data_IF_944287199761
#
_entry.id   IF_944287199761
#
_cell.length_a   1.000
_cell.length_b   1.000
_cell.length_c   1.000
_cell.angle_alpha   90.00
_cell.angle_beta   90.00
_cell.angle_gamma   90.00
#
_symmetry.space_group_name_H-M   'P 1'
#
loop_
_entity.id
_entity.type
_entity.pdbx_description
1 polymer ?
#
# COMPACT_ATOMS: atom_id res chain seq x y z
N UNK A 1 -40.15 -15.16 -20.72
CA UNK A 1 -38.74 -16.02 -20.24
C UNK A 1 -37.51 -14.80 -20.55
N UNK A 2 -37.50 -14.22 -19.58
CA UNK A 2 -36.05 -13.15 -18.72
C UNK A 2 -34.95 -14.10 -19.39
N UNK A 3 -34.12 -13.83 -20.71
CA UNK A 3 -33.07 -14.91 -21.20
C UNK A 3 -31.91 -14.52 -19.83
N UNK A 4 -32.21 -15.79 -19.42
CA UNK A 4 -30.84 -16.47 -17.65
C UNK A 4 -29.59 -15.90 -18.48
N UNK A 5 -28.92 -16.30 -19.58
CA UNK A 5 -27.76 -15.23 -20.08
C UNK A 5 -27.90 -13.82 -19.84
N UNK A 6 -28.94 -13.57 -20.29
CA UNK A 6 -28.95 -11.70 -19.61
C UNK A 6 -29.09 -11.36 -18.28
N UNK A 7 -29.39 -12.54 -17.37
CA UNK A 7 -29.54 -11.80 -15.74
C UNK A 7 -27.78 -12.55 -15.22
N UNK A 8 -27.12 -13.52 -16.09
CA UNK A 8 -25.89 -13.75 -15.79
C UNK A 8 -24.96 -12.59 -16.09
N UNK A 9 -25.40 -12.26 -17.36
CA UNK A 9 -23.77 -11.34 -18.11
C UNK A 9 -24.44 -9.78 -17.37
N UNK A 10 -25.59 -9.41 -16.59
CA UNK A 10 -25.86 -7.83 -15.62
C UNK A 10 -25.22 -8.55 -14.73
N UNK A 11 -25.73 -9.64 -13.85
CA UNK A 11 -24.91 -9.62 -12.68
C UNK A 11 -23.66 -9.40 -12.31
N UNK A 12 -22.96 -10.36 -13.81
CA UNK A 12 -21.36 -10.18 -14.07
C UNK A 12 -20.68 -8.89 -13.85
N UNK A 13 -21.59 -8.64 -14.85
CA UNK A 13 -20.88 -6.95 -15.43
C UNK A 13 -21.32 -6.33 -13.58
N UNK A 14 -22.20 -6.41 -13.65
CA UNK A 14 -22.17 -5.51 -11.99
C UNK A 14 -21.68 -6.49 -10.76
N UNK A 15 -20.95 -7.11 -10.43
CA UNK A 15 -19.96 -7.66 -9.86
C UNK A 15 -18.95 -7.13 -10.07
N UNK A 16 -18.40 -6.95 -11.85
CA UNK A 16 -17.21 -6.75 -12.51
C UNK A 16 -17.03 -5.26 -12.06
N UNK A 17 -18.49 -4.30 -12.26
CA UNK A 17 -18.91 -3.15 -11.93
C UNK A 17 -18.03 -2.53 -10.02
N UNK A 18 -18.73 -3.31 -9.58
CA UNK A 18 -18.72 -3.47 -8.05
C UNK A 18 -17.31 -3.71 -7.08
N UNK A 19 -16.41 -4.76 -8.53
CA UNK A 19 -15.14 -4.97 -8.15
C UNK A 19 -14.33 -4.08 -8.80
N UNK A 20 -14.75 -3.25 -9.73
CA UNK A 20 -14.06 -2.63 -10.51
C UNK A 20 -12.89 -3.16 -11.57
N UNK A 21 -13.23 -4.37 -12.12
CA UNK A 21 -12.85 -5.33 -13.01
C UNK A 21 -13.04 -4.87 -14.35
N UNK A 22 -12.24 -4.19 -15.55
CA UNK A 22 -12.54 -3.96 -16.69
C UNK A 22 -13.40 -4.97 -17.74
N UNK A 23 -14.33 -4.46 -17.95
CA UNK A 23 -14.47 -4.91 -19.39
C UNK A 23 -13.90 -5.31 -20.44
N UNK A 24 -14.09 -6.79 -21.51
CA UNK A 24 -12.98 -6.43 -22.43
C UNK A 24 -12.91 -5.66 -23.17
N UNK A 25 -14.26 -4.55 -23.52
CA UNK A 25 -14.27 -3.40 -24.55
C UNK A 25 -13.93 -2.62 -23.84
N UNK A 26 -13.59 -2.26 -22.19
CA UNK A 26 -13.01 -0.82 -21.96
C UNK A 26 -12.01 -0.43 -22.55
N UNK A 27 -11.94 0.93 -22.83
CA UNK A 27 -10.62 1.48 -24.13
C UNK A 27 -9.95 1.63 -22.69
N UNK A 28 -8.40 2.15 -23.52
CA UNK A 28 -7.22 2.52 -22.37
C UNK A 28 -7.83 4.26 -21.96
N UNK A 29 -8.68 5.19 -22.70
CA UNK A 29 -8.54 6.50 -21.96
C UNK A 29 -9.79 6.06 -20.38
N UNK A 30 -10.53 5.14 -20.33
CA UNK A 30 -10.99 4.54 -19.38
C UNK A 30 -10.09 4.37 -18.16
N UNK A 31 -9.13 3.92 -18.34
CA UNK A 31 -8.02 3.31 -17.27
C UNK A 31 -7.17 4.72 -17.06
N UNK A 32 -6.96 5.37 -17.93
CA UNK A 32 -6.66 6.99 -17.81
C UNK A 32 -6.95 7.40 -16.88
N UNK A 33 -8.50 7.16 -17.31
CA UNK A 33 -9.34 9.07 -16.89
C UNK A 33 -9.63 7.80 -14.79
N UNK A 34 -9.62 6.91 -14.67
CA UNK A 34 -10.02 6.26 -13.41
C UNK A 34 -8.02 6.29 -12.57
N UNK A 35 -7.17 6.32 -13.20
CA UNK A 35 -5.87 6.78 -12.73
C UNK A 35 -5.83 8.01 -11.97
N UNK A 36 -5.86 9.04 -13.51
CA UNK A 36 -6.46 10.38 -12.77
C UNK A 36 -7.33 10.99 -11.67
N UNK A 37 -7.95 10.31 -11.70
CA UNK A 37 -9.41 10.21 -10.41
C UNK A 37 -8.25 10.08 -9.16
N UNK A 38 -7.47 8.89 -9.11
CA UNK A 38 -6.75 8.94 -8.18
C UNK A 38 -6.16 9.60 -7.51
N UNK A 39 -5.43 10.44 -8.69
CA UNK A 39 -4.03 11.28 -8.70
C UNK A 39 -4.84 12.59 -7.72
N UNK A 40 -6.17 13.18 -8.59
CA UNK A 40 -6.74 14.17 -8.04
C UNK A 40 -6.91 13.79 -6.56
N UNK A 41 -7.71 12.93 -6.00
CA UNK A 41 -7.71 12.43 -4.51
C UNK A 41 -6.77 12.36 -4.05
N UNK A 42 -5.77 11.73 -4.08
CA UNK A 42 -4.66 12.50 -3.68
C UNK A 42 -3.47 13.49 -3.04
N UNK A 43 -4.27 14.06 -4.72
CA UNK A 43 -3.54 15.78 -4.26
C UNK A 43 -4.61 16.48 -3.07
N UNK A 44 -6.21 16.12 -3.28
CA UNK A 44 -6.57 16.88 -2.20
C UNK A 44 -6.72 16.56 -0.85
N UNK A 45 -6.52 15.58 -0.87
CA UNK A 45 -6.02 15.15 0.82
C UNK A 45 -4.78 15.80 1.15
N UNK A 46 -3.90 16.10 -0.24
CA UNK A 46 -2.83 16.54 0.27
C UNK A 46 -1.23 14.90 0.71
N UNK A 47 -1.89 13.65 0.02
CA UNK A 47 -1.23 12.65 0.12
C UNK A 47 0.09 12.87 -0.39
N UNK A 48 0.30 13.90 -1.57
CA UNK A 48 0.92 13.65 -2.69
C UNK A 48 1.27 15.11 -3.06
N UNK A 49 2.20 15.74 -3.29
CA UNK A 49 2.42 16.98 -3.66
C UNK A 49 1.50 17.70 -4.95
N UNK A 50 1.91 17.03 -5.96
CA UNK A 50 1.50 16.92 -7.42
C UNK A 50 0.67 15.62 -8.17
N UNK A 51 0.33 14.77 -7.60
CA UNK A 51 -0.36 13.73 -8.17
C UNK A 51 0.18 12.89 -8.94
N UNK A 52 1.41 12.52 -8.61
CA UNK A 52 2.65 11.39 -9.33
C UNK A 52 3.42 11.83 -10.50
N UNK A 53 3.11 13.04 -10.74
CA UNK A 53 3.73 14.10 -11.12
C UNK A 53 4.85 14.70 -10.66
N UNK A 54 5.89 14.72 -11.77
CA UNK A 54 7.40 15.61 -11.33
C UNK A 54 7.54 16.77 -10.49
N UNK A 55 7.79 17.04 -9.59
CA UNK A 55 8.24 17.58 -8.30
C UNK A 55 8.46 19.06 -9.59
N UNK A 56 9.49 18.62 -10.37
CA UNK A 56 9.94 20.10 -11.04
C UNK A 56 8.68 20.63 -12.03
N UNK A 57 8.13 19.91 -12.32
CA UNK A 57 6.17 20.45 -13.16
C UNK A 57 5.62 20.75 -12.19
N UNK A 58 5.70 20.67 -10.80
CA UNK A 58 4.90 21.67 -10.13
C UNK A 58 4.97 23.40 -10.10
N UNK A 59 3.39 24.03 -10.60
CA UNK A 59 3.10 25.63 -10.34
C UNK A 59 3.66 25.96 -8.82
N UNK A 60 3.97 26.91 -8.63
CA UNK A 60 4.22 27.76 -7.37
C UNK A 60 2.96 27.85 -6.43
N UNK A 61 2.04 28.17 -7.03
CA UNK A 61 0.47 28.11 -6.59
C UNK A 61 0.30 26.31 -6.37
N UNK A 62 0.61 25.46 -6.74
CA UNK A 62 0.17 23.93 -6.16
C UNK A 62 1.57 23.75 -5.30
N UNK A 63 2.26 24.26 -5.33
CA UNK A 63 3.29 23.83 -3.75
C UNK A 63 2.57 25.05 -2.68
N UNK A 64 2.55 26.12 -3.02
CA UNK A 64 1.73 26.67 -1.80
C UNK A 64 0.57 26.16 -1.45
N UNK A 65 -0.28 25.94 -2.16
CA UNK A 65 -1.53 25.59 -1.49
C UNK A 65 -1.66 23.79 -0.69
N UNK A 66 -0.47 22.99 -1.36
CA UNK A 66 -0.09 21.77 -0.76
C UNK A 66 0.31 22.16 0.95
N UNK A 67 1.40 22.96 0.67
CA UNK A 67 1.88 23.42 1.99
C UNK A 67 0.60 23.92 3.28
N UNK A 68 -0.15 24.39 2.80
CA UNK A 68 -1.29 25.16 3.43
C UNK A 68 -1.98 23.84 4.33
N UNK A 69 -2.27 23.26 3.24
CA UNK A 69 -3.02 21.75 3.62
C UNK A 69 -2.55 20.81 4.57
N UNK A 70 -0.72 20.69 3.82
CA UNK A 70 -0.10 19.66 4.85
C UNK A 70 0.28 20.16 6.07
N UNK A 71 0.16 21.87 6.74
CA UNK A 71 0.49 21.94 7.57
C UNK A 71 -1.12 22.06 8.88
N UNK A 72 -1.91 22.12 8.32
CA UNK A 72 -2.67 21.62 8.49
C UNK A 72 -3.44 20.30 9.19
N UNK A 73 -2.48 19.47 8.06
CA UNK A 73 -2.96 18.25 8.77
C UNK A 73 -1.85 17.95 9.80
N UNK A 74 -1.00 18.35 9.53
CA UNK A 74 0.25 18.34 11.06
C UNK A 74 -0.22 18.95 11.95
N UNK A 75 -1.00 20.37 12.05
CA UNK A 75 -1.75 20.81 13.28
C UNK A 75 -2.38 19.95 13.62
N UNK A 76 -3.43 19.35 12.89
CA UNK A 76 -4.19 18.31 13.51
C UNK A 76 -4.04 17.27 13.95
N UNK A 77 -2.74 16.49 13.50
CA UNK A 77 -1.87 15.27 14.04
C UNK A 77 -1.67 15.57 15.35
N UNK A 78 -0.47 16.64 15.28
CA UNK A 78 0.24 16.74 16.68
C UNK A 78 -0.83 17.27 18.00
N UNK A 79 -1.88 18.32 17.60
CA UNK A 79 -2.79 18.49 19.14
C UNK A 79 -3.32 17.31 18.94
N UNK A 80 -3.91 15.73 18.48
CA UNK A 80 -4.24 15.12 18.81
C UNK A 80 -3.52 14.25 19.42
N UNK A 81 -2.28 13.95 19.22
CA UNK A 81 -1.43 13.26 19.61
C UNK A 81 -1.09 13.59 20.68
N UNK A 82 -0.69 15.18 21.67
CA UNK A 82 -0.27 15.84 22.78
C UNK A 82 -1.71 15.47 23.54
N UNK A 83 -2.96 15.66 22.80
CA UNK A 83 -4.30 14.98 23.38
C UNK A 83 -4.14 13.97 24.37
N UNK A 84 -4.01 12.84 23.42
CA UNK A 84 -3.85 11.35 23.79
C UNK A 84 -2.55 11.23 24.68
N UNK A 85 -1.73 11.74 24.54
CA UNK A 85 -0.73 11.35 25.76
C UNK A 85 -1.02 12.23 27.11
N UNK A 86 -1.70 13.04 27.09
CA UNK A 86 -2.32 13.41 28.14
C UNK A 86 -3.30 12.86 28.84
N UNK A 87 -4.62 12.32 28.15
CA UNK A 87 -5.36 11.49 28.27
C UNK A 87 -4.55 10.20 29.15
N UNK A 88 -3.50 9.61 28.50
CA UNK A 88 -3.07 8.25 28.77
C UNK A 88 -2.12 8.77 29.96
N UNK A 89 -1.46 9.93 30.45
CA UNK A 89 -0.99 9.64 31.84
C UNK A 89 -1.73 10.42 32.86
N UNK A 90 -2.86 11.12 32.46
CA UNK A 90 -3.52 11.74 33.85
C UNK A 90 -4.68 10.89 33.63
N UNK A 91 -5.36 10.29 34.95
CA UNK A 91 -6.45 9.86 35.45
C UNK A 91 -7.48 10.63 36.04
N UNK A 92 -7.69 12.15 35.42
CA UNK A 92 -8.49 13.04 36.61
C UNK A 92 -9.50 13.26 35.77
N UNK A 93 -10.45 12.72 36.29
CA UNK A 93 -12.14 13.47 35.95
C UNK A 93 -12.26 14.82 35.26
N UNK A 94 -11.67 15.84 35.71
CA UNK A 94 -11.89 17.52 34.96
C UNK A 94 -10.71 17.18 33.72
N UNK A 95 -9.71 17.09 34.08
CA UNK A 95 -8.59 16.89 32.52
C UNK A 95 -9.52 15.82 31.65
N UNK A 96 -10.02 14.67 31.91
CA UNK A 96 -10.84 14.03 30.92
C UNK A 96 -12.10 14.57 30.45
N UNK A 97 -12.57 15.72 31.49
CA UNK A 97 -13.77 15.96 30.51
C UNK A 97 -13.49 16.82 29.64
N UNK A 98 -12.89 18.07 30.06
CA UNK A 98 -11.95 19.26 29.39
C UNK A 98 -11.20 18.79 27.75
N UNK A 99 -10.69 17.74 27.95
CA UNK A 99 -10.10 16.80 26.86
C UNK A 99 -11.07 15.89 26.10
N UNK A 100 -12.49 16.32 26.35
CA UNK A 100 -13.65 15.30 25.46
C UNK A 100 -13.12 13.59 25.62
N UNK A 101 -12.53 13.12 26.80
CA UNK A 101 -12.39 12.19 26.42
C UNK A 101 -12.98 10.94 26.00
N UNK A 102 -13.07 10.44 24.93
CA UNK A 102 -14.38 9.63 23.80
C UNK A 102 -14.63 8.38 24.91
N UNK A 103 -13.71 7.57 25.92
CA UNK A 103 -14.13 6.79 27.02
C UNK A 103 -14.54 7.12 28.15
N UNK A 104 -14.62 8.10 28.10
CA UNK A 104 -15.03 9.03 30.00
C UNK A 104 -15.46 8.04 30.81
N UNK A 105 -14.61 7.47 31.83
CA UNK A 105 -15.32 6.83 32.49
C UNK A 105 -15.71 4.81 32.10
N UNK A 106 -14.92 4.38 31.19
CA UNK A 106 -15.29 3.15 30.60
C UNK A 106 -14.01 2.10 31.03
N UNK A 107 -14.61 1.23 31.39
CA UNK A 107 -12.79 0.17 31.73
C UNK A 107 -11.79 -0.24 30.74
N UNK A 108 -11.95 -0.25 29.69
CA UNK A 108 -11.62 -0.17 28.15
C UNK A 108 -10.69 1.38 27.73
N UNK A 109 -10.94 1.90 28.50
CA UNK A 109 -10.36 3.28 27.93
C UNK A 109 -8.45 3.67 28.04
N UNK A 110 -7.65 2.90 28.61
CA UNK A 110 -6.59 2.83 27.76
C UNK A 110 -6.13 2.30 26.83
N UNK A 111 -6.64 0.91 26.90
CA UNK A 111 -6.83 0.04 25.81
C UNK A 111 -6.75 0.73 24.28
N UNK A 112 -8.09 1.51 24.50
CA UNK A 112 -8.87 2.16 23.37
C UNK A 112 -7.91 2.92 22.90
N UNK A 113 -7.92 4.08 23.70
CA UNK A 113 -6.61 5.71 23.78
C UNK A 113 -5.11 5.00 22.75
N UNK A 114 -4.82 4.31 23.75
CA UNK A 114 -3.39 3.76 22.56
C UNK A 114 -3.70 2.94 21.75
N UNK A 115 -4.51 2.46 21.02
CA UNK A 115 -5.00 2.04 20.09
C UNK A 115 -4.78 3.15 19.04
N UNK A 116 -5.23 4.19 19.65
CA UNK A 116 -5.97 5.30 18.72
C UNK A 116 -4.33 5.74 18.56
N UNK A 117 -3.63 6.38 19.58
CA UNK A 117 -2.30 7.37 19.69
C UNK A 117 -1.24 6.53 18.99
N UNK A 118 -1.60 4.92 18.90
CA UNK A 118 -0.15 4.17 18.29
C UNK A 118 -0.56 4.56 16.68
N UNK A 119 -1.39 4.53 16.18
CA UNK A 119 -2.42 4.39 15.05
C UNK A 119 -2.15 5.71 14.30
N UNK A 120 -2.45 6.98 15.53
CA UNK A 120 -1.67 8.16 14.86
C UNK A 120 -0.29 8.16 14.48
N UNK A 121 0.27 7.65 15.36
CA UNK A 121 1.72 8.28 15.64
C UNK A 121 2.46 7.46 14.50
N UNK A 122 1.52 5.90 13.94
CA UNK A 122 2.40 5.40 12.67
C UNK A 122 1.95 5.58 11.48
N UNK A 123 0.58 6.98 11.52
CA UNK A 123 0.53 7.16 10.37
C UNK A 123 0.84 9.01 10.13
N UNK A 124 0.98 9.31 11.21
CA UNK A 124 2.01 10.86 11.29
C UNK A 124 3.00 10.43 10.51
N UNK A 125 4.15 9.09 10.76
CA UNK A 125 5.43 8.91 10.60
C UNK A 125 5.58 8.30 9.28
N UNK A 126 4.54 7.73 8.89
CA UNK A 126 4.37 7.09 7.45
C UNK A 126 4.55 8.43 6.57
N UNK A 127 3.38 9.00 6.67
CA UNK A 127 3.02 10.17 5.43
C UNK A 127 4.78 11.20 5.97
N UNK A 128 5.06 11.04 7.04
CA UNK A 128 6.04 12.39 6.62
C UNK A 128 7.44 11.83 6.16
N UNK A 129 7.69 10.23 6.42
CA UNK A 129 9.01 9.34 5.75
C UNK A 129 8.52 9.86 4.29
N UNK A 130 7.45 9.70 3.97
CA UNK A 130 7.21 9.26 2.23
C UNK A 130 7.26 11.17 2.23
N UNK A 131 6.84 12.41 2.34
CA UNK A 131 7.18 13.36 1.61
C UNK A 131 8.52 13.56 1.97
N UNK A 132 9.05 13.05 2.82
CA UNK A 132 10.55 13.31 2.86
C UNK A 132 11.32 12.94 1.57
N UNK A 133 10.88 11.49 1.25
CA UNK A 133 11.07 11.07 0.07
C UNK A 133 11.22 11.58 -0.97
N UNK A 134 9.52 11.61 -1.31
CA UNK A 134 8.94 12.72 -2.42
C UNK A 134 9.85 13.89 -2.81
N UNK A 135 10.08 14.93 -1.70
CA UNK A 135 11.15 15.98 -1.86
C UNK A 135 12.38 15.82 -2.14
N UNK A 136 13.29 14.66 -1.81
CA UNK A 136 14.74 14.25 -2.11
C UNK A 136 14.70 13.79 -3.07
N UNK A 137 13.72 12.85 -3.71
CA UNK A 137 14.00 12.18 -5.37
C UNK A 137 13.28 12.79 -6.30
N UNK A 138 13.39 14.23 -6.61
CA UNK A 138 12.88 15.37 -7.08
C UNK A 138 12.17 14.65 -8.74
N UNK A 139 12.98 13.64 -9.12
CA UNK A 139 12.36 13.23 -10.52
C UNK A 139 12.20 11.74 -10.55
N UNK A 140 12.52 11.16 -9.93
CA UNK A 140 12.93 9.21 -10.11
C UNK A 140 11.91 8.53 -9.65
N UNK A 141 10.92 9.47 -8.71
CA UNK A 141 9.56 7.76 -8.00
C UNK A 141 8.70 8.19 -8.35
N UNK A 142 8.34 8.96 -9.35
CA UNK A 142 7.21 8.94 -10.04
C UNK A 142 7.49 8.75 -11.82
N UNK A 143 8.93 8.13 -12.03
CA UNK A 143 9.36 7.91 -13.20
C UNK A 143 8.37 6.70 -14.42
N UNK A 144 7.59 5.53 -13.22
CA UNK A 144 6.44 4.78 -13.70
C UNK A 144 5.27 5.71 -14.28
N UNK A 145 4.77 6.44 -13.35
CA UNK A 145 3.64 7.26 -13.95
C UNK A 145 3.74 8.04 -14.71
N UNK A 146 4.71 8.74 -15.48
CA UNK A 146 5.25 9.39 -16.06
C UNK A 146 5.47 8.68 -18.03
N UNK A 147 5.18 7.63 -17.52
CA UNK A 147 5.17 6.78 -18.91
C UNK A 147 3.69 6.64 -19.09
N UNK A 148 3.35 6.64 -18.07
CA UNK A 148 1.68 6.37 -17.73
C UNK A 148 0.69 7.89 -18.43
N UNK A 149 0.86 8.73 -18.06
CA UNK A 149 0.76 10.28 -17.89
C UNK A 149 0.87 11.33 -18.97
N UNK A 150 2.23 10.94 -19.58
CA UNK A 150 2.54 12.40 -20.01
C UNK A 150 2.73 11.86 -21.90
N UNK A 151 2.74 10.68 -22.60
CA UNK A 151 3.09 11.02 -23.62
C UNK A 151 2.18 9.70 -24.61
N UNK A 152 1.97 8.63 -24.47
CA UNK A 152 1.60 7.69 -25.32
C UNK A 152 0.99 6.49 -24.75
N UNK A 153 0.34 6.79 -23.71
CA UNK A 153 -0.95 5.47 -22.74
C UNK A 153 -0.20 4.45 -22.70
N UNK A 154 -0.89 2.96 -22.58
CA UNK A 154 -0.44 2.07 -22.50
C UNK A 154 0.37 1.03 -23.58
N UNK A 155 1.14 1.78 -24.20
CA UNK A 155 1.85 0.95 -25.75
C UNK A 155 2.63 0.56 -25.21
N UNK A 156 3.00 -0.93 -25.40
CA UNK A 156 4.04 -2.05 -25.31
C UNK A 156 5.27 -2.11 -25.40
N UNK A 157 5.86 -0.76 -26.28
CA UNK A 157 6.70 -0.26 -26.32
C UNK A 157 7.20 0.70 -25.46
N UNK A 158 6.62 1.58 -24.68
CA UNK A 158 6.74 2.57 -23.99
C UNK A 158 6.72 1.61 -22.41
N UNK A 159 5.85 1.22 -22.30
CA UNK A 159 6.04 -0.12 -20.85
C UNK A 159 7.53 -0.92 -21.32
N UNK A 160 7.79 -0.97 -22.13
CA UNK A 160 8.77 -1.52 -22.26
C UNK A 160 8.25 -3.28 -22.13
N UNK A 161 7.90 -3.83 -22.11
CA UNK A 161 7.05 -4.76 -21.98
C UNK A 161 6.11 -5.83 -23.74
N UNK A 162 5.94 -7.34 -23.83
CA UNK A 162 5.11 -7.85 -24.51
C UNK A 162 4.23 -7.23 -24.34
N UNK A 163 3.05 -7.18 -25.61
CA UNK A 163 1.51 -6.91 -25.47
C UNK A 163 0.75 -7.54 -25.01
N UNK A 164 0.42 -8.53 -24.78
CA UNK A 164 0.13 -9.52 -23.64
C UNK A 164 0.20 -8.89 -22.19
N UNK A 165 1.15 -8.86 -22.05
CA UNK A 165 1.62 -8.11 -20.72
C UNK A 165 1.45 -6.92 -20.31
N UNK A 166 1.73 -5.95 -21.48
CA UNK A 166 1.42 -4.45 -21.51
C UNK A 166 -0.04 -4.39 -20.97
N UNK A 167 -1.03 -5.19 -21.70
CA UNK A 167 -2.53 -5.68 -22.06
C UNK A 167 -3.10 -6.06 -20.16
N UNK A 168 -2.60 -7.00 -19.65
CA UNK A 168 -2.66 -7.53 -18.28
C UNK A 168 -2.52 -6.43 -17.14
N UNK A 169 -1.19 -5.79 -17.60
CA UNK A 169 -0.90 -4.79 -16.65
C UNK A 169 -1.82 -3.54 -16.72
N UNK A 170 -2.29 -3.36 -17.46
CA UNK A 170 -3.45 -2.29 -17.70
C UNK A 170 -4.59 -2.24 -17.01
N UNK A 171 -5.35 -3.57 -17.20
CA UNK A 171 -5.90 -4.11 -16.50
C UNK A 171 -6.22 -4.28 -14.59
N UNK A 172 -4.58 -4.36 -14.51
CA UNK A 172 -4.17 -3.93 -12.90
C UNK A 172 -4.32 -2.95 -12.55
N UNK A 173 -3.88 -2.07 -13.70
CA UNK A 173 -4.04 -0.46 -12.93
C UNK A 173 -4.97 0.40 -12.87
N UNK A 174 -6.00 -0.08 -13.89
CA UNK A 174 -7.51 0.01 -13.87
C UNK A 174 -7.90 -0.51 -12.48
N UNK A 175 -8.05 -0.98 -12.38
CA UNK A 175 -8.69 -2.13 -10.93
C UNK A 175 -8.32 -1.52 -9.88
N UNK A 176 -6.31 -0.87 -9.12
CA UNK A 176 -6.33 -0.81 -8.37
C UNK A 176 -6.23 0.69 -8.42
N UNK A 177 -6.61 1.70 -9.50
CA UNK A 177 -7.18 2.98 -9.59
C UNK A 177 -8.75 2.84 -8.94
N UNK A 178 -9.41 2.17 -9.80
CA UNK A 178 -10.82 2.08 -9.13
C UNK A 178 -10.71 2.08 -7.23
N UNK A 179 -10.33 0.48 -7.11
CA UNK A 179 -10.38 0.29 -5.68
C UNK A 179 -9.24 1.43 -5.09
N UNK A 180 -8.62 1.86 -4.95
CA UNK A 180 -7.82 2.98 -4.46
C UNK A 180 -8.81 4.53 -4.21
N UNK A 181 -9.96 4.39 -5.53
CA UNK A 181 -10.55 5.79 -5.20
C UNK A 181 -11.58 5.33 -4.75
N UNK A 182 -12.22 4.08 -4.53
CA UNK A 182 -13.42 3.41 -3.63
C UNK A 182 -12.92 3.71 -2.16
N UNK A 183 -11.93 3.17 -1.49
CA UNK A 183 -11.72 2.85 -0.83
C UNK A 183 -11.14 4.62 0.30
N UNK A 184 -10.33 5.59 -0.52
CA UNK A 184 -10.14 6.70 -0.13
C UNK A 184 -11.76 7.37 0.15
N UNK A 185 -12.71 7.42 -0.60
CA UNK A 185 -14.05 7.30 -0.55
C UNK A 185 -14.74 6.84 1.01
N UNK A 186 -14.60 5.26 0.80
CA UNK A 186 -15.15 5.12 1.87
C UNK A 186 -14.64 5.16 3.37
N UNK A 187 -13.81 5.66 3.36
CA UNK A 187 -12.53 5.38 4.54
C UNK A 187 -13.25 6.40 5.42
N UNK A 188 -13.71 7.84 4.80
CA UNK A 188 -14.28 8.92 5.17
C UNK A 188 -15.51 8.99 6.38
N UNK A 189 -16.68 8.15 5.69
CA UNK A 189 -17.78 7.73 6.95
C UNK A 189 -17.52 7.14 7.65
N UNK A 190 -16.66 5.77 6.84
CA UNK A 190 -16.61 4.54 7.67
C UNK A 190 -15.70 5.25 9.14
N UNK A 191 -14.24 5.80 8.89
CA UNK A 191 -13.54 6.37 9.97
C UNK A 191 -14.42 7.50 11.21
N UNK A 192 -15.47 8.25 10.98
CA UNK A 192 -16.80 9.14 11.16
C UNK A 192 -17.08 8.53 12.54
N UNK A 193 -17.71 6.99 11.64
CA UNK A 193 -18.71 6.59 12.70
C UNK A 193 -17.40 5.62 13.38
N UNK A 194 -16.66 4.88 13.07
CA UNK A 194 -16.02 4.23 14.16
C UNK A 194 -15.55 4.92 15.48
N UNK A 195 -15.35 6.81 14.90
CA UNK A 195 -14.37 7.24 15.57
C UNK A 195 -15.60 7.90 16.89
N UNK A 196 -16.35 8.48 16.18
CA UNK A 196 -17.76 8.95 16.81
C UNK A 196 -18.54 8.13 17.70
N UNK A 197 -19.25 6.88 17.35
CA UNK A 197 -19.85 6.47 17.90
C UNK A 197 -19.10 5.89 19.43
N UNK A 198 -17.86 5.95 19.51
CA UNK A 198 -17.46 5.74 21.32
C UNK A 198 -18.05 7.10 22.09
N UNK A 199 -17.94 7.88 21.23
CA UNK A 199 -18.59 8.96 22.09
C UNK A 199 -20.28 9.89 22.14
N UNK A 200 -20.66 8.99 21.09
CA UNK A 200 -22.20 9.15 20.94
C UNK A 200 -22.16 7.70 22.17
N UNK A 201 -22.18 6.88 22.16
CA UNK A 201 -22.82 5.61 22.87
C UNK A 201 -22.47 5.78 24.70
N UNK A 202 -21.33 6.77 24.82
CA UNK A 202 -20.89 7.28 26.38
C UNK A 202 -22.61 8.00 26.75
N UNK A 203 -22.72 6.93 27.95
CA UNK A 203 -23.90 7.81 28.75
C UNK A 203 -23.66 9.55 28.98
N UNK A 204 -22.58 9.12 29.69
CA UNK A 204 -21.95 10.32 30.05
C UNK A 204 -21.91 11.87 28.96
N UNK A 205 -22.31 11.35 27.64
CA UNK A 205 -22.27 12.48 26.38
C UNK A 205 -23.36 13.26 26.70
N UNK A 206 -24.43 12.35 27.03
CA UNK A 206 -25.97 13.14 27.56
C UNK A 206 -26.17 14.06 29.06
N UNK A 207 -25.33 13.57 30.12
CA UNK A 207 -25.31 13.92 31.34
C UNK A 207 -24.61 15.25 31.18
N UNK A 208 -23.76 15.46 30.71
CA UNK A 208 -22.59 16.72 31.45
C UNK A 208 -22.54 17.38 30.24
N UNK A 209 -23.05 18.91 30.11
CA UNK A 209 -23.21 19.65 29.04
C UNK A 209 -21.26 20.08 28.59
N UNK A 210 -20.40 20.24 29.71
CA UNK A 210 -19.42 20.55 29.67
C UNK A 210 -18.33 19.58 28.64
N UNK A 211 -18.90 18.27 29.37
CA UNK A 211 -18.23 17.10 28.36
C UNK A 211 -18.72 17.22 26.79
N UNK A 212 -19.71 17.17 26.44
CA UNK A 212 -20.59 17.24 24.84
C UNK A 212 -19.60 18.19 24.07
N UNK A 213 -19.84 19.42 25.04
CA UNK A 213 -19.12 20.73 23.76
C UNK A 213 -17.76 20.39 23.78
N UNK A 214 -16.86 19.58 24.96
CA UNK A 214 -15.57 19.31 24.59
C UNK A 214 -14.91 18.07 23.53
N UNK A 215 -15.92 17.06 23.92
CA UNK A 215 -15.95 16.13 23.24
C UNK A 215 -16.05 16.01 21.30
N UNK A 216 -17.44 17.30 21.35
CA UNK A 216 -17.65 17.67 20.21
C UNK A 216 -16.53 18.21 19.66
N UNK A 217 -15.98 18.98 20.28
CA UNK A 217 -14.52 20.10 19.61
C UNK A 217 -13.65 19.58 19.06
N UNK A 218 -12.88 18.46 20.46
CA UNK A 218 -12.25 17.47 19.82
C UNK A 218 -12.11 16.40 19.16
N UNK A 219 -13.59 16.04 18.44
CA UNK A 219 -13.95 15.28 17.57
C UNK A 219 -13.47 15.53 16.30
N UNK A 220 -13.68 16.66 16.02
CA UNK A 220 -13.12 17.83 14.86
C UNK A 220 -12.01 16.92 14.11
N UNK A 221 -10.70 17.59 15.10
CA UNK A 221 -9.52 17.57 14.67
C UNK A 221 -8.50 16.03 15.05
N UNK A 222 -9.09 15.23 15.99
CA UNK A 222 -9.30 13.68 15.52
C UNK A 222 -9.60 12.92 14.37
N UNK A 223 -10.72 13.05 13.72
CA UNK A 223 -11.31 12.40 13.47
C UNK A 223 -10.92 13.09 11.50
N UNK A 224 -10.39 14.33 11.58
CA UNK A 224 -9.22 14.97 10.48
C UNK A 224 -7.89 13.91 10.39
N UNK A 225 -7.62 14.00 11.11
CA UNK A 225 -6.38 13.36 11.89
C UNK A 225 -6.38 12.17 10.88
N UNK A 226 -6.97 11.22 11.53
CA UNK A 226 -7.08 10.20 11.34
C UNK A 226 -7.49 9.72 9.82
N UNK A 227 -8.58 10.28 9.23
CA UNK A 227 -9.07 10.00 7.88
C UNK A 227 -7.71 11.04 6.93
N UNK A 228 -7.09 12.48 6.94
CA UNK A 228 -5.97 12.27 6.29
C UNK A 228 -4.52 11.10 6.63
N UNK A 229 -4.51 10.86 7.52
CA UNK A 229 -3.33 9.59 7.53
C UNK A 229 -4.12 8.22 6.94
N UNK A 230 -5.34 8.10 7.29
CA UNK A 230 -5.10 6.69 6.19
C UNK A 230 -5.65 6.95 4.84
N UNK A 231 -6.18 8.01 4.77
CA UNK A 231 -6.08 8.04 3.30
C UNK A 231 -4.53 8.43 2.49
N UNK A 232 -3.84 9.23 3.22
CA UNK A 232 -2.58 9.48 2.92
C UNK A 232 -1.96 7.75 2.78
N UNK A 233 -2.13 6.79 3.79
CA UNK A 233 -1.21 5.63 3.51
C UNK A 233 -2.06 4.49 2.52
N UNK A 234 -2.96 4.58 2.30
CA UNK A 234 -3.79 4.24 0.84
C UNK A 234 -3.06 4.71 -0.56
N UNK A 235 -3.19 6.59 -0.34
CA UNK A 235 -1.95 6.47 -1.58
C UNK A 235 -0.91 5.65 -1.41
N UNK A 236 -0.19 6.14 -0.79
CA UNK A 236 1.35 5.79 -0.89
C UNK A 236 1.14 3.85 -0.54
N UNK A 237 0.63 3.20 -0.38
CA UNK A 237 0.27 1.95 -0.84
C UNK A 237 -0.32 1.59 -2.04
N UNK A 238 -1.06 2.28 -2.52
CA UNK A 238 -1.21 1.99 -3.95
C UNK A 238 0.02 2.77 -4.82
N UNK A 239 0.58 3.48 -4.42
CA UNK A 239 1.96 4.19 -5.41
C UNK A 239 2.96 3.00 -5.42
N UNK A 240 2.90 2.34 -4.21
CA UNK A 240 3.97 1.24 -4.14
C UNK A 240 3.40 -0.13 -4.91
N UNK A 241 2.15 -0.53 -4.69
CA UNK A 241 1.74 -1.50 -5.18
C UNK A 241 2.03 -1.22 -7.23
N UNK A 242 1.44 0.07 -7.50
CA UNK A 242 1.47 -0.29 -8.72
C UNK A 242 2.84 -0.35 -9.25
N UNK A 243 3.43 0.33 -9.02
CA UNK A 243 4.93 0.50 -9.36
C UNK A 243 5.67 -1.00 -8.80
N UNK A 244 5.42 -2.08 -7.98
CA UNK A 244 5.91 -3.03 -7.81
C UNK A 244 5.34 -4.05 -8.92
N UNK A 245 4.18 -3.96 -9.49
CA UNK A 245 3.55 -4.69 -10.18
C UNK A 245 4.16 -4.04 -11.69
N UNK A 246 4.55 -3.37 -12.14
CA UNK A 246 5.19 -2.81 -13.03
C UNK A 246 6.47 -3.38 -13.40
N UNK A 247 7.17 -3.61 -12.51
CA UNK A 247 8.29 -4.08 -12.55
C UNK A 247 8.34 -5.29 -12.62
N UNK A 248 7.43 -5.98 -11.76
CA UNK A 248 7.31 -7.47 -12.28
C UNK A 248 6.63 -7.43 -13.09
N UNK A 249 5.78 -7.35 -14.02
CA UNK A 249 4.75 -7.24 -15.26
C UNK A 249 6.47 -7.51 -16.53
N UNK A 250 7.24 -6.66 -16.48
CA UNK A 250 8.27 -6.11 -17.17
C UNK A 250 9.20 -7.47 -16.96
N UNK A 251 9.64 -7.94 -15.43
CA UNK A 251 10.48 -9.55 -15.59
C UNK A 251 9.52 -10.20 -16.06
N UNK A 252 8.48 -10.58 -16.06
CA UNK A 252 7.46 -11.42 -16.62
C UNK A 252 7.92 -11.53 -18.12
N UNK A 253 7.74 -10.50 -18.59
CA UNK A 253 8.01 -10.01 -20.25
C UNK A 253 8.90 -10.69 -20.42
N UNK A 254 10.06 -10.47 -20.32
CA UNK A 254 11.64 -10.55 -20.61
C UNK A 254 11.53 -12.21 -20.31
N UNK A 255 11.47 -12.97 -19.25
CA UNK A 255 11.16 -14.20 -18.68
C UNK A 255 10.55 -15.11 -19.81
N UNK A 256 9.29 -14.30 -20.43
CA UNK A 256 8.70 -15.09 -21.10
C UNK A 256 8.99 -15.34 -22.97
N UNK A 257 10.06 -13.78 -22.93
CA UNK A 257 11.10 -14.00 -24.19
C UNK A 257 11.84 -15.13 -24.32
N UNK A 258 12.43 -15.31 -22.85
CA UNK A 258 13.21 -16.04 -22.76
C UNK A 258 13.29 -17.77 -23.26
N UNK A 259 11.90 -17.84 -22.15
CA UNK A 259 11.32 -19.36 -22.41
C UNK A 259 10.99 -19.68 -23.71
N UNK A 260 9.88 -18.81 -24.48
CA UNK A 260 10.05 -18.61 -26.05
C UNK A 260 11.19 -19.58 -26.81
N UNK A 261 12.40 -18.82 -26.49
CA UNK A 261 13.84 -19.29 -27.04
C UNK A 261 13.81 -20.45 -26.93
N UNK A 262 14.08 -21.23 -25.18
CA UNK A 262 14.15 -22.16 -25.36
C UNK A 262 13.43 -23.47 -25.71
N UNK A 263 12.00 -23.55 -25.35
CA UNK A 263 10.87 -24.06 -26.51
C UNK A 263 11.35 -24.47 -28.20
N UNK A 264 11.41 -23.66 -28.54
CA UNK A 264 11.30 -23.56 -29.94
C UNK A 264 13.16 -24.19 -30.25
N UNK A 265 13.26 -25.26 -30.88
CA UNK A 265 14.44 -26.21 -31.30
C UNK A 265 15.64 -25.48 -32.30
N UNK A 266 15.04 -23.88 -32.26
CA UNK A 266 15.48 -23.04 -33.28
C UNK A 266 17.32 -22.58 -32.94
N UNK A 267 18.10 -22.55 -33.74
CA UNK A 267 19.13 -21.96 -33.91
C UNK A 267 19.27 -20.41 -32.80
N UNK A 268 19.64 -20.18 -31.62
CA UNK A 268 19.34 -18.87 -31.25
C UNK A 268 20.85 -18.27 -31.43
N UNK A 269 19.72 -16.74 -32.48
CA UNK A 269 21.04 -16.01 -33.24
C UNK A 269 21.56 -15.08 -31.40
N UNK A 270 23.13 -14.77 -31.79
CA UNK A 270 23.81 -14.31 -30.45
C UNK A 270 23.19 -12.84 -30.53
N UNK A 271 22.82 -12.35 -31.26
CA UNK A 271 22.43 -10.72 -31.48
C UNK A 271 20.95 -10.38 -30.71
N UNK A 272 20.32 -12.01 -30.68
CA UNK A 272 18.76 -12.06 -29.73
C UNK A 272 19.31 -11.90 -28.67
N UNK A 273 20.22 -12.83 -27.95
CA UNK A 273 20.83 -13.03 -26.69
C UNK A 273 21.62 -12.22 -26.08
N UNK A 274 22.27 -11.22 -27.03
CA UNK A 274 22.45 -9.41 -26.24
C UNK A 274 21.49 -8.53 -26.09
N UNK A 275 20.76 -8.27 -26.80
CA UNK A 275 19.35 -7.52 -26.78
C UNK A 275 18.50 -7.94 -25.45
N UNK A 276 18.53 -9.43 -25.60
CA UNK A 276 17.83 -9.73 -23.83
C UNK A 276 18.23 -9.53 -22.71
N UNK A 277 19.97 -9.68 -23.30
CA UNK A 277 21.13 -9.09 -21.72
C UNK A 277 20.68 -7.68 -21.57
N UNK A 278 20.96 -7.08 -22.74
CA UNK A 278 20.70 -5.71 -21.88
C UNK A 278 19.51 -5.25 -21.76
N UNK A 279 18.45 -5.71 -22.91
CA UNK A 279 17.02 -5.41 -21.67
C UNK A 279 16.96 -5.73 -20.28
N UNK A 280 17.81 -6.70 -19.86
CA UNK A 280 17.18 -7.38 -18.36
C UNK A 280 18.73 -6.52 -17.46
N UNK A 281 19.58 -6.15 -18.08
CA UNK A 281 20.68 -4.76 -17.37
C UNK A 281 19.70 -3.77 -16.94
N UNK A 282 19.25 -2.75 -18.39
CA UNK A 282 18.60 -1.61 -17.85
C UNK A 282 17.28 -1.85 -17.29
N UNK A 283 16.56 -2.61 -17.00
CA UNK A 283 15.56 -3.26 -16.25
C UNK A 283 16.06 -3.57 -14.54
N UNK A 284 16.80 -4.64 -14.72
CA UNK A 284 17.99 -4.72 -12.90
C UNK A 284 18.10 -3.00 -12.70
N UNK A 285 18.99 -2.17 -13.16
CA UNK A 285 19.37 -0.87 -12.97
C UNK A 285 18.40 -0.13 -12.10
N UNK A 286 17.16 -0.48 -12.88
CA UNK A 286 15.98 0.85 -12.66
C UNK A 286 15.69 0.14 -11.50
N UNK A 287 15.27 -1.29 -11.39
CA UNK A 287 14.78 -1.71 -10.13
C UNK A 287 15.52 -1.48 -8.52
N UNK A 288 16.96 -1.89 -8.83
CA UNK A 288 18.10 -1.62 -7.87
C UNK A 288 17.82 -0.24 -7.38
N UNK A 289 17.90 0.56 -7.97
CA UNK A 289 17.60 2.19 -7.73
C UNK A 289 16.08 2.58 -6.91
N UNK A 290 14.89 2.02 -7.50
CA UNK A 290 13.54 1.95 -7.11
C UNK A 290 13.26 1.14 -5.39
N UNK A 291 14.37 0.17 -5.54
CA UNK A 291 13.87 -0.99 -4.09
C UNK A 291 14.94 -0.48 -3.34
N UNK A 292 16.11 0.33 -3.49
CA UNK A 292 16.58 1.28 -2.81
C UNK A 292 16.10 1.92 -1.85
N UNK A 293 15.68 3.25 -2.63
CA UNK A 293 14.75 4.10 -2.09
C UNK A 293 13.33 3.68 -1.62
N UNK A 294 12.78 2.74 -1.75
CA UNK A 294 12.21 2.62 -0.92
C UNK A 294 12.15 1.42 0.21
N UNK A 295 13.31 0.68 0.31
CA UNK A 295 13.39 -0.19 1.08
C UNK A 295 13.47 0.43 2.58
N UNK A 296 13.56 1.33 2.98
CA UNK A 296 13.31 1.68 4.69
C UNK A 296 11.55 1.95 5.02
N UNK A 297 10.74 2.36 3.54
CA UNK A 297 9.23 2.13 3.85
C UNK A 297 8.91 1.18 3.63
N UNK A 298 8.89 0.39 2.68
CA UNK A 298 8.70 -1.57 2.93
C UNK A 298 9.10 -2.06 4.10
N UNK A 299 10.11 -2.13 4.74
CA UNK A 299 10.40 -2.13 6.41
C UNK A 299 9.40 -1.33 7.38
N UNK A 300 9.15 -0.24 7.10
CA UNK A 300 8.28 0.41 8.14
C UNK A 300 6.46 -0.11 8.30
N UNK A 301 6.42 -0.20 6.63
CA UNK A 301 5.05 -1.17 6.69
C UNK A 301 4.92 -2.36 6.97
N UNK A 302 6.23 -3.21 7.12
CA UNK A 302 5.99 -4.51 7.42
C UNK A 302 6.09 -5.05 9.02
N UNK A 303 6.70 -3.74 9.31
CA UNK A 303 6.99 -3.77 11.24
C UNK A 303 5.54 -2.91 11.96
N UNK A 304 5.21 -1.54 11.02
CA UNK A 304 4.34 -0.84 12.03
C UNK A 304 3.18 -0.72 12.04
N UNK A 305 2.69 -1.30 10.38
CA UNK A 305 1.62 -1.41 10.04
C UNK A 305 0.99 -3.07 10.63
N UNK A 306 1.55 -3.93 10.53
CA UNK A 306 1.33 -5.29 11.07
C UNK A 306 1.30 -5.25 12.45
N UNK A 307 1.90 -4.48 12.92
CA UNK A 307 1.66 -4.37 14.50
C UNK A 307 0.19 -3.67 14.89
N UNK A 308 0.08 -2.76 14.21
CA UNK A 308 -1.05 -2.20 14.16
C UNK A 308 -2.61 -2.77 13.98
N UNK A 309 -2.06 -3.72 13.03
CA UNK A 309 -3.31 -4.95 12.14
C UNK A 309 -3.50 -5.83 13.35
N UNK A 310 -1.98 -6.59 13.70
CA UNK A 310 -2.42 -7.25 15.19
C UNK A 310 -3.41 -6.85 16.33
N UNK A 311 -2.84 -5.34 16.94
CA UNK A 311 -3.51 -4.36 17.66
C UNK A 311 -5.17 -4.44 17.59
N UNK A 312 -5.61 -4.32 16.49
CA UNK A 312 -6.98 -3.88 16.08
C UNK A 312 -7.83 -5.42 16.16
N UNK A 313 -6.91 -6.33 15.49
CA UNK A 313 -7.47 -7.97 15.28
C UNK A 313 -7.55 -8.10 17.26
N UNK A 314 -6.61 -8.27 18.25
CA UNK A 314 -6.75 -8.00 19.40
C UNK A 314 -7.89 -7.50 19.62
N UNK A 315 -8.08 -6.42 20.25
CA UNK A 315 -8.57 -5.28 20.72
C UNK A 315 -10.58 -5.90 19.99
N UNK A 316 -10.84 -6.27 18.54
CA UNK A 316 -12.19 -6.52 17.93
C UNK A 316 -12.35 -7.36 18.70
N UNK A 317 -11.54 -8.92 18.19
CA UNK A 317 -12.05 -10.29 18.48
C UNK A 317 -11.76 -10.57 19.58
N UNK A 318 -10.35 -10.21 20.98
CA UNK A 318 -10.04 -11.29 21.80
C UNK A 318 -10.94 -10.34 22.94
N UNK A 319 -10.25 -8.81 23.01
CA UNK A 319 -10.57 -7.78 23.79
C UNK A 319 -11.79 -7.48 24.07
N UNK A 320 -12.30 -7.54 22.78
CA UNK A 320 -14.46 -7.33 22.48
C UNK A 320 -14.31 -5.51 23.22
N UNK A 321 -13.69 -4.84 22.41
CA UNK A 321 -13.68 -3.38 22.77
C UNK A 321 -15.57 -2.37 22.57
N UNK A 322 -15.66 -1.99 23.95
CA UNK A 322 -16.81 -1.24 24.16
C UNK A 322 -18.14 -1.47 23.85
N UNK A 323 -18.14 -1.34 22.66
CA UNK A 323 -19.44 -1.84 21.52
C UNK A 323 -19.11 -2.84 20.86
N UNK A 324 -20.23 -3.60 20.08
CA UNK A 324 -19.67 -4.76 19.78
C UNK A 324 -19.46 -4.59 18.16
N UNK A 325 -20.30 -2.82 17.60
CA UNK A 325 -20.25 -2.59 16.67
C UNK A 325 -18.50 -1.86 16.15
N UNK A 326 -18.37 -1.34 17.61
CA UNK A 326 -16.67 -0.97 17.16
C UNK A 326 -15.86 -1.98 16.90
N UNK A 327 -16.05 -3.20 18.14
CA UNK A 327 -15.35 -4.36 18.01
C UNK A 327 -15.13 -5.31 16.62
N UNK A 328 -16.47 -4.92 16.22
CA UNK A 328 -16.82 -6.02 14.74
C UNK A 328 -16.00 -5.09 13.66
N UNK A 329 -15.77 -3.33 13.38
CA UNK A 329 -15.55 -3.09 12.91
C UNK A 329 -13.86 -2.76 12.78
N UNK A 330 -13.48 -2.45 14.26
CA UNK A 330 -12.06 -2.68 14.45
C UNK A 330 -11.56 -4.19 13.84
N UNK A 331 -12.36 -5.45 14.16
CA UNK A 331 -11.80 -6.67 13.44
C UNK A 331 -11.84 -6.74 12.73
N UNK A 332 -12.73 -5.86 11.56
CA UNK A 332 -12.96 -6.22 10.14
C UNK A 332 -11.47 -5.69 9.42
N UNK A 333 -10.80 -4.25 9.80
CA UNK A 333 -10.34 -2.97 9.79
C UNK A 333 -8.71 -3.93 9.86
N UNK A 334 -8.38 -4.88 11.19
CA UNK A 334 -7.25 -5.67 11.22
C UNK A 334 -7.22 -6.70 10.74
N UNK A 335 -8.20 -7.46 9.96
CA UNK A 335 -8.24 -8.38 9.16
C UNK A 335 -7.96 -7.78 7.54
N UNK A 336 -8.55 -7.21 7.41
CA UNK A 336 -8.20 -6.53 5.69
C UNK A 336 -6.71 -5.83 6.00
N UNK A 337 -6.43 -5.04 6.78
CA UNK A 337 -5.06 -4.64 6.97
C UNK A 337 -3.84 -6.00 6.67
N UNK A 338 -3.93 -6.82 7.35
CA UNK A 338 -3.26 -7.70 7.51
C UNK A 338 -3.66 -8.71 6.27
N UNK A 339 -4.76 -8.57 5.99
CA UNK A 339 -5.02 -9.71 4.56
C UNK A 339 -3.99 -8.44 3.16
N UNK A 340 -4.42 -7.65 3.03
CA UNK A 340 -2.99 -6.84 1.78
C UNK A 340 -1.74 -6.92 2.11
N UNK A 341 -1.31 -6.85 3.61
CA UNK A 341 0.18 -7.45 3.92
C UNK A 341 0.02 -8.41 3.31
N UNK A 342 -0.14 -9.53 3.78
CA UNK A 342 0.18 -10.91 3.37
C UNK A 342 -0.37 -10.83 1.90
N UNK A 343 -1.04 -10.71 0.67
CA UNK A 343 -0.90 -10.35 -0.37
C UNK A 343 0.44 -9.81 -0.87
N UNK A 344 0.45 -8.56 -0.65
CA UNK A 344 1.69 -7.79 -0.63
C UNK A 344 2.95 -8.52 -0.63
N UNK A 345 3.43 -8.87 0.48
CA UNK A 345 4.34 -10.07 0.70
C UNK A 345 4.63 -11.40 -0.27
N UNK A 346 3.46 -12.10 -0.52
CA UNK A 346 3.43 -13.26 -1.92
C UNK A 346 3.95 -12.25 -3.06
N UNK A 347 3.00 -11.42 -3.26
CA UNK A 347 3.13 -10.94 -4.80
C UNK A 347 5.03 -10.90 -4.88
N UNK A 348 5.45 -10.18 -3.88
CA UNK A 348 6.82 -9.49 -3.62
C UNK A 348 7.73 -10.43 -3.86
N UNK A 349 7.27 -11.63 -3.09
CA UNK A 349 8.05 -13.25 -3.19
C UNK A 349 7.89 -13.96 -4.52
N UNK A 350 6.90 -13.55 -5.28
CA UNK A 350 6.99 -14.08 -7.02
C UNK A 350 8.26 -13.39 -7.58
N UNK A 351 8.51 -12.15 -7.33
CA UNK A 351 9.66 -11.57 -8.22
C UNK A 351 10.74 -12.56 -8.10
N UNK A 352 11.27 -12.83 -6.58
CA UNK A 352 12.66 -13.72 -6.72
C UNK A 352 12.14 -15.22 -7.42
N UNK A 353 11.30 -15.77 -7.58
CA UNK A 353 10.85 -16.84 -8.14
C UNK A 353 10.56 -16.69 -9.66
N UNK A 354 10.75 -15.90 -10.11
CA UNK A 354 10.62 -15.08 -11.69
C UNK A 354 12.18 -15.03 -12.10
N UNK A 355 12.93 -14.37 -10.98
CA UNK A 355 14.35 -13.98 -11.20
C UNK A 355 14.93 -15.62 -11.40
N UNK A 356 14.92 -16.21 -10.55
CA UNK A 356 15.17 -18.01 -10.34
C UNK A 356 14.73 -18.24 -11.78
N UNK A 357 13.79 -18.04 -12.30
CA UNK A 357 13.30 -19.12 -13.67
C UNK A 357 13.70 -18.49 -15.16
N UNK A 358 14.40 -16.89 -14.75
CA UNK A 358 15.00 -16.53 -15.73
C UNK A 358 16.61 -17.11 -15.54
N UNK A 359 17.02 -16.85 -14.46
CA UNK A 359 18.06 -17.95 -14.49
C UNK A 359 18.25 -19.40 -15.35
N UNK A 360 17.65 -20.25 -14.84
CA UNK A 360 18.08 -21.64 -15.39
C UNK A 360 16.99 -21.51 -16.94
N UNK A 361 16.58 -20.50 -17.24
CA UNK A 361 16.52 -20.19 -19.23
C UNK A 361 17.78 -19.13 -19.73
N UNK A 362 18.28 -18.58 -18.63
CA UNK A 362 19.59 -18.30 -19.31
C UNK A 362 20.47 -19.40 -18.96
N UNK A 363 21.13 -20.01 -18.20
CA UNK A 363 22.05 -21.44 -18.61
C UNK A 363 21.52 -22.34 -19.54
N UNK A 364 20.48 -22.44 -19.89
CA UNK A 364 19.87 -23.29 -20.87
C UNK A 364 20.42 -22.59 -22.10
N UNK A 365 19.87 -21.22 -22.60
CA UNK A 365 20.54 -20.66 -23.61
C UNK A 365 21.86 -20.58 -23.83
N UNK A 366 22.86 -20.79 -22.85
CA UNK A 366 24.27 -20.59 -22.79
C UNK A 366 25.11 -21.72 -23.27
N UNK A 367 24.33 -22.94 -23.09
CA UNK A 367 24.61 -23.90 -23.34
C UNK A 367 24.20 -24.34 -25.21
N UNK A 368 23.82 -23.77 -25.93
CA UNK A 368 23.27 -23.28 -27.03
C UNK A 368 24.77 -23.03 -27.69
N UNK A 369 24.55 -23.49 -29.11
CA UNK A 369 25.76 -22.71 -29.67
C UNK A 369 26.42 -21.38 -30.22
N UNK A 370 26.17 -20.63 -29.37
CA UNK A 370 26.80 -18.97 -28.95
C UNK A 370 27.60 -18.89 -29.31
N UNK A 371 28.36 -17.59 -29.44
CA UNK A 371 29.89 -17.06 -29.43
C UNK A 371 30.34 -17.22 -28.02
N UNK A 372 31.71 -17.44 -27.46
CA UNK A 372 32.21 -17.59 -26.26
C UNK A 372 31.82 -15.96 -25.92
N UNK A 373 31.70 -14.75 -26.13
CA UNK A 373 31.82 -13.59 -25.71
C UNK A 373 30.19 -13.46 -25.24
N UNK A 374 29.42 -14.06 -26.30
CA UNK A 374 28.02 -14.03 -25.39
C UNK A 374 27.55 -15.00 -24.59
N UNK A 375 28.26 -15.86 -24.29
CA UNK A 375 28.47 -16.76 -23.22
C UNK A 375 28.84 -16.38 -22.12
N UNK A 376 30.35 -15.30 -22.04
CA UNK A 376 30.47 -14.47 -20.99
C UNK A 376 29.33 -13.78 -20.57
N UNK A 377 28.65 -12.93 -21.33
CA UNK A 377 27.76 -11.97 -20.75
C UNK A 377 26.47 -12.72 -20.15
N UNK A 378 26.21 -13.69 -20.62
CA UNK A 378 24.87 -14.61 -19.51
C UNK A 378 25.44 -15.00 -18.32
N UNK A 379 27.04 -15.11 -18.24
CA UNK A 379 27.62 -15.73 -17.00
C UNK A 379 27.23 -14.48 -15.92
N UNK A 380 27.44 -13.27 -16.55
CA UNK A 380 27.92 -12.52 -15.76
C UNK A 380 26.39 -11.62 -15.41
N UNK A 381 25.22 -11.68 -16.32
CA UNK A 381 24.14 -11.43 -16.10
C UNK A 381 23.34 -12.39 -14.81
N UNK A 382 24.08 -13.80 -14.98
CA UNK A 382 23.47 -15.19 -13.60
C UNK A 382 24.38 -14.94 -12.85
N UNK A 383 25.84 -14.66 -12.48
CA UNK A 383 25.97 -13.92 -11.34
C UNK A 383 25.16 -13.17 -10.43
N UNK A 384 24.68 -11.81 -11.32
CA UNK A 384 24.38 -10.90 -11.08
C UNK A 384 23.03 -11.48 -10.67
N UNK A 385 21.95 -12.22 -11.12
CA UNK A 385 20.33 -13.12 -10.56
C UNK A 385 20.32 -13.52 -9.28
N UNK A 386 21.73 -14.48 -8.88
CA UNK A 386 22.12 -15.23 -7.79
C UNK A 386 22.79 -14.13 -6.49
N UNK A 387 22.70 -12.99 -7.06
CA UNK A 387 23.81 -11.81 -6.28
C UNK A 387 22.56 -11.55 -5.10
N UNK A 388 23.41 -11.26 -4.14
CA UNK A 388 22.61 -11.33 -2.71
C UNK A 388 21.23 -10.02 -2.34
N UNK A 389 21.36 -8.80 -3.29
CA UNK A 389 21.58 -7.85 -3.28
C UNK A 389 20.14 -7.71 -4.11
N UNK A 390 19.70 -9.30 -4.72
CA UNK A 390 18.21 -9.14 -6.14
C UNK A 390 16.77 -9.13 -4.95
N UNK A 391 15.62 -8.65 -5.64
CA UNK A 391 14.29 -8.78 -5.19
C UNK A 391 14.68 -7.34 -4.09
N UNK A 392 13.49 -7.36 -3.57
CA UNK A 392 12.36 -6.07 -2.92
C UNK A 392 13.15 -6.82 -0.82
N UNK A 393 13.76 -5.49 -0.54
CA UNK A 393 14.07 -5.69 0.62
C UNK A 393 13.41 -4.87 1.70
N UNK A 394 13.04 -5.41 2.77
CA UNK A 394 13.08 -4.53 3.98
C UNK A 394 13.95 -4.09 4.40
N UNK A 395 14.33 -2.88 4.60
CA UNK A 395 15.57 -2.11 4.54
C UNK A 395 16.81 -2.92 4.57
N UNK A 396 17.30 -3.20 5.90
CA UNK A 396 18.90 -4.09 5.65
C UNK A 396 18.57 -5.26 6.26
N UNK A 397 17.38 -4.94 6.46
CA UNK A 397 17.19 -6.69 7.50
C UNK A 397 16.86 -8.04 7.05
N UNK A 398 16.24 -7.76 5.73
CA UNK A 398 15.48 -9.54 5.16
C UNK A 398 15.21 -8.84 3.72
N UNK A 399 15.09 -9.84 2.67
CA UNK A 399 14.61 -10.14 1.44
C UNK A 399 13.28 -10.93 1.03
N UNK A 400 12.60 -10.03 0.91
CA UNK A 400 10.68 -10.53 0.78
C UNK A 400 10.72 -11.68 -0.34
N UNK A 401 10.79 -12.89 0.48
CA UNK A 401 11.07 -14.25 -0.36
C UNK A 401 9.54 -14.76 0.44
N UNK A 402 8.75 -15.93 -0.76
CA UNK A 402 7.86 -16.75 -0.34
C UNK A 402 8.30 -17.82 1.34
N UNK A 403 9.05 -17.65 1.60
CA UNK A 403 9.82 -18.11 2.48
C UNK A 403 9.46 -17.38 3.94
N UNK A 404 9.80 -15.62 3.20
CA UNK A 404 9.75 -14.79 4.73
C UNK A 404 8.02 -14.38 4.59
N UNK A 405 7.54 -14.67 3.55
CA UNK A 405 6.02 -14.77 3.38
C UNK A 405 5.10 -15.84 5.12
N UNK A 406 5.64 -16.80 4.86
CA UNK A 406 5.50 -18.19 6.15
C UNK A 406 5.85 -17.50 7.40
N UNK A 407 6.86 -16.85 7.65
CA UNK A 407 7.69 -16.65 8.60
C UNK A 407 6.93 -15.19 9.19
N UNK A 408 6.26 -14.58 8.21
CA UNK A 408 5.56 -13.14 8.30
C UNK A 408 4.52 -13.10 9.46
N UNK A 409 4.03 -14.50 8.55
CA UNK A 409 2.26 -14.67 9.39
C UNK A 409 2.57 -15.59 10.25
N UNK A 410 3.27 -16.68 10.94
CA UNK A 410 3.62 -17.39 11.72
C UNK A 410 4.24 -16.09 13.10
N UNK A 411 5.14 -15.38 12.96
CA UNK A 411 5.54 -13.75 13.37
C UNK A 411 3.86 -13.37 14.02
N UNK A 412 3.55 -13.01 13.12
CA UNK A 412 1.96 -12.12 13.63
C UNK A 412 1.40 -13.00 14.16
N UNK A 413 1.06 -14.43 14.16
CA UNK A 413 0.22 -14.73 14.55
C UNK A 413 1.01 -15.27 16.23
N UNK A 414 2.04 -15.83 16.10
CA UNK A 414 3.05 -15.56 17.81
C UNK A 414 2.58 -14.54 18.17
N UNK A 415 2.83 -13.21 18.02
CA UNK A 415 2.42 -11.99 18.55
C UNK A 415 1.69 -11.43 19.17
N UNK A 416 0.26 -12.39 17.97
CA UNK A 416 -1.16 -11.55 18.93
C UNK A 416 -1.27 -12.71 19.91
N UNK A 417 -1.06 -14.14 19.56
CA UNK A 417 -0.90 -15.11 21.15
C UNK A 417 -0.33 -14.57 22.39
N UNK A 418 1.35 -14.03 21.94
CA UNK A 418 1.57 -13.13 23.36
C UNK A 418 1.28 -12.50 23.72
N UNK A 419 0.36 -11.65 23.19
CA UNK A 419 -0.42 -10.38 23.26
C UNK A 419 -1.59 -10.50 24.35
N UNK A 420 -2.71 -12.41 23.54
CA UNK A 420 -3.59 -12.46 23.68
C UNK A 420 -3.11 -13.37 25.67
N UNK A 421 -1.92 -13.90 25.51
CA UNK A 421 -1.89 -14.60 26.69
C UNK A 421 -1.13 -13.60 28.33
N UNK A 422 -0.37 -12.53 27.73
CA UNK A 422 0.06 -11.63 28.43
C UNK A 422 -1.27 -10.19 29.45
N UNK A 423 -2.10 -10.28 28.21
CA UNK A 423 -3.39 -9.68 28.68
C UNK A 423 -4.45 -10.15 29.22
N UNK A 424 -4.80 -11.65 29.09
CA UNK A 424 -5.82 -12.39 29.65
C UNK A 424 -6.50 -11.63 30.79
N UNK A 425 -5.04 -11.86 32.23
CA UNK A 425 -4.62 -11.27 34.01
C UNK A 425 -5.70 -9.96 33.73
N UNK A 426 -5.34 -8.99 32.53
CA UNK A 426 -5.87 -7.67 32.34
C UNK A 426 -6.68 -7.40 32.35
N UNK A 427 -8.13 -8.58 31.48
CA UNK A 427 -8.80 -8.20 31.03
C UNK A 427 -9.84 -9.33 32.08
N UNK A 428 -9.61 -10.07 32.74
CA UNK A 428 -10.57 -10.70 33.80
C UNK A 428 -10.57 -9.52 34.82
#
# INVERSE_FOLDING_TARGET
MINQAFVKNVCIKTALFIVGLPNEDDHEEETIAAFYQWCQLSIFFGSTMNGYKRYSSATTNAIASFHRKNFLIRFCNIISIIRLFILLLYDNEVVSIFAGDPLFRSKQRFLTLSIIFIGLLTGFFAREIFMSLEAKSNEEIYFCFECFLQTNGFSHLNLQMISSRATIYRYIVHFFSIFWTRFMCLSIPFLTILLNTTIIVNPYFYQIPCYTISSIFWSIPLTLACVFNIVGFASISGYCIISGLYYLNRLESICSIAVQSTEKDREIEDKFVISLILRFIGYSNDVDHFLNVLAFLVLYYILAVSFIGNLLIFAGFIARLHSDIIANMCSFLGVFIMGLLAMACYTEGSFLTKLHLLYEKLHLISESRLKMKTKMKILEVMDRIIGPYNGVKAGDLATISKHFFVIFLLENASTLMLITVNTRSLLE
#
